data_IF_828683960856
#
_entry.id   IF_828683960856
#
_cell.length_a   1.000
_cell.length_b   1.000
_cell.length_c   1.000
_cell.angle_alpha   90.00
_cell.angle_beta   90.00
_cell.angle_gamma   90.00
#
_symmetry.space_group_name_H-M   'P 1'
#
loop_
_entity.id
_entity.type
_entity.pdbx_description
1 polymer ?
#
# COMPACT_ATOMS: atom_id res chain seq x y z
N UNK A 1 -1.94 21.82 24.20
CA UNK A 1 -1.52 22.61 22.42
C UNK A 1 0.06 22.74 22.41
N UNK A 2 -0.52 21.91 20.86
CA UNK A 2 0.74 22.06 20.04
C UNK A 2 1.15 23.13 20.00
N UNK A 3 2.61 23.56 19.54
CA UNK A 3 3.16 24.55 18.65
C UNK A 3 2.90 24.71 17.18
N UNK A 4 2.30 25.82 16.82
CA UNK A 4 2.17 25.63 15.24
C UNK A 4 3.48 25.75 14.49
N UNK A 5 3.40 25.24 13.09
CA UNK A 5 4.47 24.66 12.44
C UNK A 5 5.12 25.70 11.92
N UNK A 6 6.36 25.87 11.39
CA UNK A 6 7.59 27.39 10.97
C UNK A 6 6.13 28.12 9.75
N UNK A 7 5.85 27.27 9.06
CA UNK A 7 4.87 27.10 7.60
C UNK A 7 3.59 28.39 8.18
N UNK A 8 3.26 27.64 9.36
CA UNK A 8 1.80 27.85 9.59
C UNK A 8 2.06 29.72 10.11
N UNK A 9 3.34 29.32 10.93
CA UNK A 9 3.64 30.87 11.48
C UNK A 9 4.00 32.10 10.34
N UNK A 10 4.86 31.51 9.36
CA UNK A 10 4.80 32.18 8.38
C UNK A 10 3.17 32.72 7.61
N UNK A 11 2.70 31.71 7.19
CA UNK A 11 1.52 32.42 6.10
C UNK A 11 0.53 32.94 7.21
N UNK A 12 0.67 32.82 8.29
CA UNK A 12 -0.40 33.41 9.66
C UNK A 12 0.25 35.24 9.36
N UNK A 13 1.91 35.17 8.99
CA UNK A 13 2.07 36.62 9.51
C UNK A 13 1.90 37.31 8.08
N UNK A 14 2.25 36.15 6.54
CA UNK A 14 1.97 37.00 5.47
C UNK A 14 0.58 37.42 5.05
N UNK A 15 -0.97 36.97 5.96
CA UNK A 15 -2.20 37.21 5.80
C UNK A 15 -1.90 38.39 6.99
N UNK A 16 -1.30 38.99 7.61
CA UNK A 16 -1.56 39.84 8.27
C UNK A 16 -0.78 41.29 8.00
N UNK A 17 -0.16 40.79 6.47
CA UNK A 17 0.53 42.09 5.82
C UNK A 17 -0.30 42.35 4.63
N UNK A 18 -1.26 41.90 4.05
CA UNK A 18 -2.38 41.99 2.98
C UNK A 18 -2.80 43.75 2.95
N UNK A 19 -1.99 44.30 1.96
CA UNK A 19 -3.13 45.25 1.44
C UNK A 19 -1.10 46.15 0.77
N UNK A 20 -0.59 45.63 -0.01
CA UNK A 20 0.30 46.41 -0.94
C UNK A 20 0.65 45.56 -2.56
N UNK A 21 -0.08 46.24 -3.93
CA UNK A 21 -0.17 45.57 -5.06
C UNK A 21 1.19 46.09 -5.16
N UNK A 22 1.77 45.18 -6.20
CA UNK A 22 2.62 45.47 -7.20
C UNK A 22 2.92 45.05 -8.55
N UNK A 23 3.18 46.23 -9.32
CA UNK A 23 3.65 46.34 -10.83
C UNK A 23 3.74 45.02 -11.82
N UNK A 24 3.19 44.60 -12.60
CA UNK A 24 3.66 43.82 -13.40
C UNK A 24 4.77 43.13 -14.48
N UNK A 25 5.37 42.15 -14.97
CA UNK A 25 6.22 42.32 -15.96
C UNK A 25 6.45 41.04 -16.58
N UNK A 26 5.34 40.05 -17.45
CA UNK A 26 5.67 39.01 -17.95
C UNK A 26 5.32 37.76 -17.66
N UNK A 27 4.81 37.82 -16.12
CA UNK A 27 4.90 36.39 -15.49
C UNK A 27 3.67 35.27 -15.95
N UNK A 28 2.73 36.24 -16.15
CA UNK A 28 1.38 35.67 -16.13
C UNK A 28 1.46 34.46 -17.35
N UNK A 29 2.36 34.21 -17.96
CA UNK A 29 2.01 33.53 -18.76
C UNK A 29 2.58 31.97 -18.81
N UNK A 30 3.91 32.48 -17.74
CA UNK A 30 4.99 30.91 -17.31
C UNK A 30 4.46 30.89 -16.16
N UNK A 31 3.39 31.19 -15.53
CA UNK A 31 2.69 30.52 -14.49
C UNK A 31 1.50 30.26 -14.57
N UNK A 32 0.91 30.59 -15.38
CA UNK A 32 -0.18 30.01 -16.50
C UNK A 32 -0.04 28.72 -17.03
N UNK A 33 0.90 28.36 -17.42
CA UNK A 33 1.63 27.28 -18.42
C UNK A 33 2.27 26.17 -17.38
N UNK A 34 2.65 26.67 -16.31
CA UNK A 34 2.79 25.70 -15.23
C UNK A 34 1.68 25.16 -14.52
N UNK A 35 0.63 25.94 -14.17
CA UNK A 35 -0.65 25.47 -13.61
C UNK A 35 -1.13 24.79 -14.66
N UNK A 36 -1.18 24.97 -15.98
CA UNK A 36 -1.88 23.86 -17.12
C UNK A 36 -1.11 22.62 -16.67
N UNK A 37 0.02 22.46 -17.03
CA UNK A 37 1.12 21.47 -16.71
C UNK A 37 0.71 20.46 -15.52
N UNK A 38 0.71 21.60 -14.02
CA UNK A 38 0.22 20.73 -13.42
C UNK A 38 -1.04 20.14 -12.76
N UNK A 39 -1.98 20.23 -13.49
CA UNK A 39 -3.12 20.07 -13.81
C UNK A 39 -3.50 18.70 -14.97
N UNK A 40 -2.49 18.33 -15.62
CA UNK A 40 -2.83 18.01 -16.24
C UNK A 40 -1.58 16.07 -16.09
N UNK A 41 -0.59 16.98 -15.15
CA UNK A 41 -0.02 15.69 -14.94
C UNK A 41 0.64 14.51 -13.58
N UNK A 42 -1.17 14.61 -12.93
CA UNK A 42 -1.15 13.55 -12.19
C UNK A 42 -2.83 13.07 -12.41
N UNK A 43 -2.58 11.59 -12.36
CA UNK A 43 -4.02 11.00 -12.53
C UNK A 43 -5.47 10.71 -11.68
N UNK A 44 -4.74 11.46 -10.39
CA UNK A 44 -5.92 12.00 -9.18
C UNK A 44 -5.53 12.98 -8.60
N UNK A 45 -6.14 13.70 -7.58
CA UNK A 45 -5.31 14.63 -6.31
C UNK A 45 -3.99 14.20 -5.41
N UNK A 46 -4.07 12.79 -4.91
CA UNK A 46 -3.16 12.61 -3.95
C UNK A 46 -2.14 11.87 -4.71
N UNK A 47 -2.00 11.88 -5.87
CA UNK A 47 -0.94 11.13 -6.45
C UNK A 47 1.04 11.82 -6.32
N UNK A 48 0.76 13.49 -6.15
CA UNK A 48 1.69 14.08 -5.93
C UNK A 48 2.55 13.38 -4.44
N UNK A 49 1.55 12.63 -3.62
CA UNK A 49 2.41 11.82 -2.20
C UNK A 49 3.40 10.79 -3.01
N UNK A 50 2.73 10.09 -3.97
CA UNK A 50 3.39 9.30 -4.72
C UNK A 50 4.58 9.43 -5.41
N UNK A 51 4.66 10.79 -6.00
CA UNK A 51 5.84 11.15 -6.47
C UNK A 51 6.49 11.96 -5.32
N UNK A 52 6.45 12.19 -4.51
CA UNK A 52 7.47 12.45 -3.23
C UNK A 52 8.13 10.90 -2.80
N UNK A 53 7.09 9.50 -2.47
CA UNK A 53 8.05 8.54 -2.29
C UNK A 53 9.23 8.29 -3.49
N UNK A 54 8.36 7.84 -4.77
CA UNK A 54 9.28 8.01 -5.98
C UNK A 54 10.56 8.81 -6.20
N UNK A 55 10.39 10.07 -5.65
CA UNK A 55 11.77 10.92 -5.61
C UNK A 55 12.67 10.38 -4.61
N UNK A 56 12.18 10.15 -3.27
CA UNK A 56 13.11 9.26 -2.10
C UNK A 56 14.08 8.41 -2.30
N UNK A 57 13.04 7.56 -3.35
CA UNK A 57 13.37 6.05 -3.74
C UNK A 57 14.62 6.38 -4.77
N UNK A 58 14.17 7.43 -6.03
CA UNK A 58 15.36 7.06 -7.00
C UNK A 58 16.37 7.98 -7.00
N UNK A 59 16.19 8.87 -5.69
CA UNK A 59 17.43 9.61 -5.01
C UNK A 59 18.57 8.95 -4.38
N UNK A 60 18.10 7.20 -3.77
CA UNK A 60 18.99 6.48 -3.24
C UNK A 60 18.74 6.75 -1.89
N UNK A 61 17.60 7.39 -1.49
CA UNK A 61 17.76 7.75 0.27
C UNK A 61 17.76 6.00 0.92
N UNK A 62 18.41 6.09 1.81
CA UNK A 62 18.16 4.93 3.06
C UNK A 62 17.07 4.79 3.31
N UNK A 63 15.97 5.86 3.29
CA UNK A 63 14.26 5.69 4.06
C UNK A 63 13.86 6.75 4.09
N UNK A 64 12.58 6.86 3.55
CA UNK A 64 11.32 7.90 3.94
C UNK A 64 10.63 7.40 5.00
N UNK A 65 10.64 8.73 6.08
CA UNK A 65 9.50 8.57 7.11
C UNK A 65 8.70 10.27 6.81
N UNK A 66 7.59 9.21 6.80
CA UNK A 66 6.39 10.48 6.66
C UNK A 66 5.37 10.46 8.16
N UNK A 67 5.15 11.67 8.28
CA UNK A 67 4.51 12.21 9.65
C UNK A 67 3.41 12.84 9.45
N UNK A 68 2.18 12.85 9.80
CA UNK A 68 0.93 13.25 9.55
C UNK A 68 0.58 14.23 10.79
N UNK A 69 0.04 15.46 10.89
CA UNK A 69 0.28 16.17 11.78
C UNK A 69 -1.52 16.74 11.40
N UNK A 70 -2.23 17.60 12.55
CA UNK A 70 -3.46 18.44 12.01
C UNK A 70 -3.18 18.99 11.26
N UNK A 71 -2.63 19.90 10.55
CA UNK A 71 -2.17 20.88 9.86
C UNK A 71 -1.39 20.59 8.76
N UNK A 72 -0.61 19.65 8.47
CA UNK A 72 0.45 18.95 7.21
C UNK A 72 0.78 17.76 7.44
N UNK A 73 1.23 17.43 6.31
CA UNK A 73 2.41 16.34 6.54
C UNK A 73 3.42 16.69 5.70
N UNK A 74 4.59 15.94 6.46
CA UNK A 74 6.08 16.27 6.77
C UNK A 74 6.66 14.80 6.24
N UNK A 75 7.33 15.40 5.24
CA UNK A 75 8.32 13.81 4.45
C UNK A 75 9.52 13.84 4.75
N UNK A 76 10.38 13.21 5.23
CA UNK A 76 11.75 13.10 5.91
C UNK A 76 12.51 11.81 5.10
N UNK A 77 13.72 12.43 4.23
CA UNK A 77 14.54 11.81 4.20
C UNK A 77 15.85 11.91 3.51
N UNK A 78 17.12 11.64 3.39
CA UNK A 78 18.46 11.71 2.60
C UNK A 78 18.30 12.23 1.50
N UNK A 79 18.49 13.49 0.93
CA UNK A 79 18.02 13.82 -0.04
C UNK A 79 20.15 13.86 -0.70
N UNK A 80 20.51 14.02 -2.25
CA UNK A 80 21.26 13.78 -2.84
C UNK A 80 22.15 15.39 -2.67
N UNK A 81 23.63 15.13 -2.31
CA UNK A 81 24.51 16.02 -2.39
C UNK A 81 24.35 17.19 -3.58
N UNK A 82 24.01 16.75 -4.78
CA UNK A 82 24.15 17.69 -5.98
C UNK A 82 22.27 18.45 -5.98
N UNK A 83 21.50 18.15 -5.14
CA UNK A 83 20.53 19.13 -5.05
C UNK A 83 21.38 19.98 -3.69
N UNK A 84 20.65 21.15 -4.50
CA UNK A 84 20.69 22.76 -3.27
C UNK A 84 19.49 23.54 -3.82
N UNK A 85 19.26 24.38 -2.85
CA UNK A 85 18.18 25.22 -2.73
C UNK A 85 17.95 26.07 -4.08
N UNK A 86 19.15 26.37 -5.12
CA UNK A 86 19.16 27.52 -5.45
C UNK A 86 18.64 26.22 -7.21
N UNK A 87 19.04 25.27 -7.38
CA UNK A 87 18.74 24.02 -8.34
C UNK A 87 17.25 23.54 -7.89
N UNK A 88 16.59 23.51 -6.52
CA UNK A 88 15.34 22.91 -6.72
C UNK A 88 14.47 24.24 -7.07
N UNK A 89 14.83 25.68 -6.51
CA UNK A 89 13.92 26.41 -6.92
C UNK A 89 14.15 26.80 -8.64
N UNK A 90 15.18 26.66 -9.18
CA UNK A 90 15.12 27.04 -10.27
C UNK A 90 14.83 25.93 -11.04
N UNK A 91 14.30 24.38 -10.75
CA UNK A 91 13.63 23.46 -11.51
C UNK A 91 12.21 23.55 -11.09
N UNK A 92 11.97 24.19 -10.02
CA UNK A 92 10.34 24.66 -9.63
C UNK A 92 9.39 25.38 -10.76
N UNK A 93 10.75 26.09 -11.25
CA UNK A 93 10.19 27.46 -12.38
C UNK A 93 10.78 27.22 -13.48
N UNK A 94 11.42 25.69 -14.04
CA UNK A 94 11.65 25.26 -15.05
C UNK A 94 11.07 24.08 -15.54
N UNK A 95 9.67 24.04 -16.46
CA UNK A 95 8.70 22.79 -16.22
C UNK A 95 9.93 22.19 -17.56
N UNK A 96 10.75 21.76 -17.99
CA UNK A 96 11.84 20.73 -18.39
C UNK A 96 11.97 19.67 -17.58
N UNK A 97 12.43 18.25 -18.32
CA UNK A 97 13.08 17.43 -17.81
C UNK A 97 15.07 17.70 -17.51
N UNK A 98 15.02 17.36 -16.40
CA UNK A 98 16.74 17.90 -15.55
C UNK A 98 17.55 17.22 -15.62
N UNK A 99 16.78 15.78 -16.39
CA UNK A 99 18.18 13.89 -16.60
C UNK A 99 18.13 13.92 -15.24
N UNK A 100 17.79 14.92 -14.33
CA UNK A 100 18.11 13.79 -12.79
C UNK A 100 16.38 13.74 -12.66
N UNK A 101 16.39 11.94 -12.53
CA UNK A 101 15.06 11.38 -12.65
C UNK A 101 14.77 11.62 -10.82
N UNK A 102 14.96 11.81 -9.83
CA UNK A 102 15.03 12.10 -8.42
C UNK A 102 14.08 13.35 -8.15
N UNK A 103 15.00 14.08 -9.05
CA UNK A 103 14.52 15.35 -9.16
C UNK A 103 12.80 15.67 -9.88
N UNK A 104 13.08 15.64 -11.04
CA UNK A 104 11.68 15.37 -11.63
C UNK A 104 10.50 14.96 -11.27
N UNK A 105 10.55 13.75 -10.26
CA UNK A 105 9.47 13.26 -9.43
C UNK A 105 9.08 14.15 -8.50
N UNK A 106 10.46 14.78 -7.60
CA UNK A 106 10.01 15.96 -6.72
C UNK A 106 9.42 17.21 -7.55
N UNK A 107 9.64 17.52 -8.36
CA UNK A 107 9.21 18.57 -8.46
C UNK A 107 7.62 18.31 -9.46
N UNK A 108 7.39 17.30 -9.96
CA UNK A 108 6.33 16.72 -10.61
C UNK A 108 5.16 16.09 -8.69
N UNK A 109 5.53 16.33 -8.04
CA UNK A 109 5.10 16.07 -6.58
C UNK A 109 4.61 17.24 -6.00
N UNK A 110 5.70 18.32 -5.99
CA UNK A 110 6.00 19.81 -5.63
C UNK A 110 4.62 20.75 -6.44
N UNK A 111 4.87 20.78 -7.95
CA UNK A 111 3.61 21.25 -8.85
C UNK A 111 2.26 20.92 -8.46
N UNK A 112 2.04 19.31 -8.30
CA UNK A 112 0.85 18.87 -8.11
C UNK A 112 0.41 19.20 -6.89
N UNK A 113 0.93 19.32 -5.63
CA UNK A 113 0.64 19.49 -4.09
C UNK A 113 0.09 21.33 -4.01
N UNK A 114 0.98 21.97 -5.02
CA UNK A 114 1.17 23.59 -4.49
C UNK A 114 0.68 24.18 -5.99
N UNK A 115 0.48 23.78 -7.56
CA UNK A 115 -0.08 24.38 -8.30
C UNK A 115 -1.34 24.18 -8.42
N UNK A 116 -1.65 22.73 -8.98
CA UNK A 116 -2.41 22.12 -8.64
C UNK A 116 -3.61 21.91 -7.49
N UNK A 117 -3.14 21.11 -6.37
CA UNK A 117 -4.29 21.43 -5.33
C UNK A 117 -4.51 22.76 -4.52
N UNK A 118 -3.17 23.99 -5.05
CA UNK A 118 -3.38 25.48 -4.05
C UNK A 118 -2.64 25.50 -2.29
N UNK A 119 -1.69 24.11 -2.34
CA UNK A 119 -0.93 23.80 -1.20
C UNK A 119 0.11 24.87 -0.82
N UNK A 120 0.81 25.48 0.12
CA UNK A 120 1.74 26.00 0.13
C UNK A 120 2.78 24.72 0.78
N UNK A 121 4.19 25.18 0.51
CA UNK A 121 4.92 23.60 1.15
C UNK A 121 6.12 24.77 1.62
N UNK A 122 6.78 24.42 2.60
CA UNK A 122 8.42 24.33 3.16
C UNK A 122 9.20 23.72 2.45
N UNK A 123 10.45 23.73 2.03
CA UNK A 123 11.28 22.81 2.02
C UNK A 123 12.16 23.05 3.21
N UNK A 124 13.34 22.41 3.91
CA UNK A 124 14.17 22.71 5.24
C UNK A 124 15.41 21.42 4.69
N UNK A 125 16.58 22.11 4.67
CA UNK A 125 17.48 21.18 3.92
C UNK A 125 18.62 21.47 5.07
N UNK A 126 19.45 19.78 5.72
CA UNK A 126 19.69 19.71 6.42
C UNK A 126 21.31 20.55 6.33
N UNK A 127 21.83 20.98 7.31
CA UNK A 127 23.19 22.19 7.78
C UNK A 127 22.80 24.08 6.63
N UNK A 128 21.46 23.97 6.20
CA UNK A 128 21.18 25.20 5.38
C UNK A 128 20.59 26.51 6.64
N UNK A 129 21.67 27.38 6.32
CA UNK A 129 20.88 28.35 6.83
C UNK A 129 19.95 29.24 6.69
N UNK A 130 19.01 28.72 5.24
CA UNK A 130 18.06 29.13 4.43
C UNK A 130 17.04 27.71 4.50
N UNK A 131 15.55 28.39 4.17
CA UNK A 131 14.62 27.15 4.22
C UNK A 131 14.07 28.06 2.80
N UNK A 132 13.28 27.05 1.71
CA UNK A 132 12.45 27.22 0.77
C UNK A 132 10.54 27.34 0.98
N UNK A 133 10.54 28.39 0.94
CA UNK A 133 8.75 28.42 1.41
C UNK A 133 7.89 28.98 -0.16
N UNK A 134 7.01 27.77 -0.36
CA UNK A 134 6.10 28.88 -1.46
C UNK A 134 5.00 28.64 -0.72
N UNK A 135 4.63 30.13 -1.14
CA UNK A 135 3.01 30.24 0.05
C UNK A 135 1.82 30.29 -1.22
N UNK A 136 2.12 29.49 -2.16
CA UNK A 136 0.81 29.24 -3.24
C UNK A 136 0.95 30.26 -4.39
N UNK A 137 1.40 31.91 -4.29
CA UNK A 137 1.89 32.54 -4.62
C UNK A 137 3.11 32.72 -5.64
N UNK A 138 4.07 32.94 -4.42
CA UNK A 138 5.58 33.03 -4.27
C UNK A 138 6.43 31.89 -3.65
N UNK A 139 7.88 32.16 -4.04
CA UNK A 139 8.64 31.52 -3.53
C UNK A 139 9.55 32.27 -3.08
N UNK A 140 9.45 32.02 -1.61
CA UNK A 140 10.66 32.33 -0.47
C UNK A 140 11.45 32.27 0.39
N UNK A 141 13.12 32.63 0.58
CA UNK A 141 13.52 32.46 1.41
C UNK A 141 13.57 32.99 2.65
N UNK A 142 13.98 31.75 3.84
CA UNK A 142 13.37 32.21 4.90
C UNK A 142 14.92 32.03 6.06
N UNK A 143 15.63 32.66 6.39
CA UNK A 143 16.59 32.71 6.96
C UNK A 143 16.40 31.82 8.27
N UNK A 144 17.48 31.43 8.99
CA UNK A 144 17.22 30.45 10.48
C UNK A 144 16.14 29.83 10.49
N UNK A 145 16.24 28.75 9.31
CA UNK A 145 15.07 27.65 10.06
C UNK A 145 15.34 26.52 10.76
N UNK A 146 14.40 26.31 11.28
CA UNK A 146 14.59 25.38 12.77
C UNK A 146 15.45 23.84 12.07
N UNK A 147 17.07 24.19 12.60
CA UNK A 147 17.39 23.00 12.26
C UNK A 147 17.28 21.11 11.88
N UNK A 148 17.37 20.88 10.85
CA UNK A 148 16.87 19.52 10.30
C UNK A 148 18.22 18.28 9.88
N UNK A 149 17.94 17.21 10.58
CA UNK A 149 19.08 16.03 10.06
C UNK A 149 19.43 15.48 8.89
N UNK A 150 17.69 15.88 8.11
CA UNK A 150 17.03 15.11 6.53
C UNK A 150 16.85 16.06 5.51
N UNK A 151 16.66 16.01 4.45
CA UNK A 151 15.36 17.11 3.88
C UNK A 151 13.97 16.90 4.73
N UNK A 152 13.43 17.87 4.55
CA UNK A 152 12.11 18.23 5.40
C UNK A 152 11.58 18.79 4.45
N UNK A 153 10.73 17.80 3.77
CA UNK A 153 9.51 18.84 2.99
C UNK A 153 7.51 18.90 3.88
N UNK A 154 7.44 20.17 4.01
CA UNK A 154 6.58 20.50 4.81
C UNK A 154 5.54 20.21 4.02
N UNK A 155 4.52 19.98 3.83
CA UNK A 155 3.12 20.48 2.40
C UNK A 155 1.78 20.61 3.34
N UNK A 156 1.16 21.81 3.82
CA UNK A 156 -0.30 22.00 4.58
C UNK A 156 -1.06 21.47 3.62
N UNK A 157 -1.83 21.20 5.45
CA UNK A 157 -3.35 20.45 4.45
C UNK A 157 -4.06 21.65 3.98
N UNK A 158 -4.29 23.11 4.55
CA UNK A 158 -4.63 23.83 4.22
C UNK A 158 -4.33 24.66 2.59
N UNK A 159 -5.31 24.97 1.71
CA UNK A 159 -5.22 25.40 0.33
C UNK A 159 -5.14 27.38 0.90
N UNK A 160 -4.49 27.88 -0.26
CA UNK A 160 -4.48 29.46 -0.15
C UNK A 160 -5.63 30.16 -0.10
N UNK A 161 -7.16 29.18 -0.70
CA UNK A 161 -8.59 30.07 -0.79
C UNK A 161 -9.36 29.66 0.70
N UNK A 162 -8.90 28.63 1.23
CA UNK A 162 -9.55 28.51 2.56
C UNK A 162 -9.12 29.27 3.45
N UNK A 163 -10.03 30.43 3.85
CA UNK A 163 -10.05 31.55 4.85
C UNK A 163 -10.16 31.08 6.17
N UNK A 164 -9.80 31.70 7.47
CA UNK A 164 -9.40 31.25 8.82
C UNK A 164 -11.50 30.59 8.86
N UNK A 165 -11.41 29.26 8.39
CA UNK A 165 -12.72 28.78 8.74
C UNK A 165 -13.03 28.48 10.01
N UNK A 166 -13.71 27.61 10.56
CA UNK A 166 -14.27 27.49 11.94
C UNK A 166 -13.68 26.26 12.17
N UNK A 167 -13.09 26.29 13.68
CA UNK A 167 -12.02 25.60 14.32
C UNK A 167 -12.59 24.25 14.30
N UNK A 168 -13.71 23.82 14.52
CA UNK A 168 -13.70 22.16 14.76
C UNK A 168 -14.18 21.63 13.26
N UNK A 169 -14.55 22.49 12.01
CA UNK A 169 -14.70 22.27 10.94
C UNK A 169 -12.88 21.56 10.16
N UNK A 170 -12.01 22.65 10.41
CA UNK A 170 -10.73 22.18 10.27
C UNK A 170 -9.88 20.92 10.40
N UNK A 171 -10.11 20.55 11.67
CA UNK A 171 -10.10 19.65 11.95
C UNK A 171 -10.51 18.45 11.70
N UNK A 172 -11.44 18.22 11.16
CA UNK A 172 -12.72 17.43 10.48
C UNK A 172 -11.90 17.20 8.50
N UNK A 173 -11.60 18.18 8.11
CA UNK A 173 -10.84 17.91 7.22
C UNK A 173 -9.49 17.87 6.84
N UNK A 174 -8.65 17.87 8.39
CA UNK A 174 -7.30 18.00 7.94
C UNK A 174 -7.35 16.38 8.38
N UNK A 175 -7.81 15.36 9.07
CA UNK A 175 -8.19 14.33 9.68
C UNK A 175 -8.88 13.36 8.50
N UNK A 176 -9.62 14.08 7.57
CA UNK A 176 -9.85 13.10 6.22
C UNK A 176 -9.14 13.27 5.14
N UNK A 177 -7.86 14.47 5.20
CA UNK A 177 -7.07 14.72 4.03
C UNK A 177 -6.15 13.63 4.34
N UNK A 178 -5.55 13.67 5.47
CA UNK A 178 -4.89 12.89 6.45
C UNK A 178 -5.08 11.11 6.67
N UNK A 179 -6.52 10.86 6.31
CA UNK A 179 -6.70 9.46 5.81
C UNK A 179 -6.56 9.19 4.30
N UNK A 180 -7.19 10.48 3.27
CA UNK A 180 -6.97 9.78 1.79
C UNK A 180 -5.60 10.06 1.78
N UNK A 181 -4.25 10.61 2.28
CA UNK A 181 -3.03 10.34 1.79
C UNK A 181 -2.66 9.19 2.14
N UNK A 182 -2.88 8.48 3.77
CA UNK A 182 -2.81 7.36 4.44
C UNK A 182 -3.17 6.20 3.58
N UNK A 183 -4.65 6.23 2.96
CA UNK A 183 -5.18 5.25 2.00
C UNK A 183 -4.81 4.98 0.60
N UNK A 184 -3.94 6.16 0.16
CA UNK A 184 -2.78 6.15 -1.11
C UNK A 184 -1.87 5.79 -0.89
N UNK A 185 -1.20 6.00 0.31
CA UNK A 185 0.41 4.94 0.61
C UNK A 185 0.12 3.52 0.53
N UNK A 186 -1.13 3.66 1.39
CA UNK A 186 -1.56 1.90 1.81
C UNK A 186 -1.22 1.06 0.75
N UNK A 187 -2.71 1.97 -0.52
CA UNK A 187 -2.95 1.19 -1.47
C UNK A 187 -1.56 0.95 -2.96
N UNK A 188 -0.90 1.90 -2.80
CA UNK A 188 0.31 1.77 -4.09
C UNK A 188 1.90 2.44 -3.77
N UNK A 189 2.18 2.45 -2.23
CA UNK A 189 3.65 2.57 -1.51
C UNK A 189 3.96 1.19 -0.76
N UNK A 190 3.20 0.12 -0.69
CA UNK A 190 3.33 -0.68 0.00
C UNK A 190 4.61 -1.40 -0.87
N UNK A 191 5.02 -1.67 -1.91
CA UNK A 191 5.81 -1.56 -2.88
C UNK A 191 7.19 -1.21 -2.63
N UNK A 192 7.36 0.02 -1.61
CA UNK A 192 8.97 1.15 -1.66
C UNK A 192 9.79 0.21 -1.68
N UNK A 193 10.71 0.16 -2.19
CA UNK A 193 12.28 -0.51 -2.22
C UNK A 193 13.34 0.18 -0.95
N UNK A 194 12.63 1.21 -0.65
CA UNK A 194 13.57 1.59 0.81
C UNK A 194 12.35 1.53 2.30
N UNK A 195 13.10 1.40 3.36
CA UNK A 195 12.31 1.45 4.25
C UNK A 195 11.30 2.38 4.34
N UNK A 196 9.85 2.69 4.24
CA UNK A 196 9.03 3.42 4.52
C UNK A 196 8.09 3.30 5.30
N UNK A 197 7.85 4.67 6.63
CA UNK A 197 7.13 5.02 7.56
C UNK A 197 6.01 5.67 7.26
N UNK A 198 4.73 5.42 8.25
CA UNK A 198 3.76 6.74 8.07
C UNK A 198 3.37 6.44 9.60
N UNK A 199 3.78 7.87 10.27
CA UNK A 199 3.55 8.03 11.69
C UNK A 199 4.24 6.94 12.64
N UNK A 200 5.49 6.80 12.07
CA UNK A 200 6.78 5.31 12.80
C UNK A 200 5.93 4.04 12.35
N UNK A 201 4.96 4.10 11.71
CA UNK A 201 4.43 2.55 10.92
C UNK A 201 4.92 2.16 9.96
N UNK A 202 5.26 1.15 9.98
CA UNK A 202 6.08 0.73 8.85
C UNK A 202 5.40 0.00 7.61
N UNK A 203 5.22 0.56 6.36
CA UNK A 203 4.55 0.72 5.05
C UNK A 203 4.98 -0.40 3.79
N UNK A 204 6.49 -0.49 4.33
CA UNK A 204 7.08 -1.01 2.67
C UNK A 204 7.63 -3.07 3.01
N UNK A 205 6.28 -3.70 2.58
CA UNK A 205 5.99 -5.14 2.61
C UNK A 205 5.14 -5.77 1.61
N UNK A 206 5.51 -6.36 0.82
CA UNK A 206 4.37 -7.16 -0.10
C UNK A 206 2.89 -8.22 0.38
N UNK A 207 3.17 -8.45 1.63
CA UNK A 207 2.08 -8.40 2.53
C UNK A 207 1.44 -7.88 3.24
N UNK A 208 1.22 -6.17 2.80
CA UNK A 208 0.40 -5.24 3.20
C UNK A 208 -0.01 -5.00 1.47
N UNK A 209 0.18 -5.89 0.90
CA UNK A 209 -0.89 -5.44 -0.26
C UNK A 209 -2.71 -5.49 0.27
N UNK A 210 -3.27 -4.56 0.07
CA UNK A 210 -4.76 -4.79 0.03
C UNK A 210 -5.84 -5.63 -0.35
N UNK A 211 -5.38 -6.34 -1.40
CA UNK A 211 -6.02 -7.63 -2.26
C UNK A 211 -5.56 -8.79 -1.98
N UNK A 212 -3.91 -8.28 -1.90
CA UNK A 212 -3.65 -10.30 -1.65
C UNK A 212 -2.76 -10.25 -0.22
N UNK A 213 -2.44 -9.20 0.08
CA UNK A 213 -2.18 -9.50 1.53
C UNK A 213 -2.45 -9.61 2.59
N UNK A 214 -2.19 -9.64 4.13
CA UNK A 214 -2.77 -9.94 5.08
C UNK A 214 -4.06 -9.05 5.26
N UNK A 215 -5.67 -9.65 5.25
CA UNK A 215 -6.67 -8.76 5.84
C UNK A 215 -7.93 -9.43 6.14
N UNK A 216 -8.85 -9.23 6.44
CA UNK A 216 -9.93 -9.97 7.17
C UNK A 216 -10.49 -11.34 6.25
N UNK A 217 -10.34 -11.01 5.33
CA UNK A 217 -10.79 -12.44 4.04
C UNK A 217 -9.66 -12.63 3.30
N UNK A 218 -8.71 -12.28 3.47
CA UNK A 218 -7.16 -12.66 2.35
C UNK A 218 -6.15 -13.13 3.44
N UNK A 219 -5.10 -14.53 3.52
CA UNK A 219 -4.46 -14.76 4.04
C UNK A 219 -3.11 -15.55 3.09
N UNK A 220 -2.07 -14.68 2.52
CA UNK A 220 -1.28 -15.27 2.35
C UNK A 220 -0.51 -16.52 2.69
N UNK A 221 -0.38 -17.50 1.57
CA UNK A 221 -0.03 -18.95 1.69
C UNK A 221 1.07 -19.20 1.21
N UNK A 222 1.92 -18.19 0.80
CA UNK A 222 2.96 -18.34 -0.11
C UNK A 222 3.77 -16.86 -0.63
N UNK A 223 4.96 -16.93 -0.59
CA UNK A 223 5.74 -15.87 -1.27
C UNK A 223 6.92 -16.03 -1.69
N UNK A 224 6.91 -15.57 -3.15
CA UNK A 224 8.32 -16.36 -3.75
C UNK A 224 9.06 -15.00 -4.64
N UNK A 225 9.80 -15.10 -4.51
CA UNK A 225 10.05 -14.45 -6.26
C UNK A 225 11.04 -14.92 -7.15
N UNK A 226 11.67 -14.67 -8.73
CA UNK A 226 12.37 -15.20 -9.38
C UNK A 226 13.44 -14.01 -9.57
N UNK A 227 14.99 -14.73 -9.23
CA UNK A 227 15.83 -13.71 -9.62
C UNK A 227 16.16 -13.68 -10.83
N UNK A 228 17.04 -12.63 -11.23
CA UNK A 228 17.89 -12.65 -12.82
C UNK A 228 18.70 -11.45 -13.00
N UNK A 229 20.18 -11.47 -13.01
CA UNK A 229 20.69 -10.51 -13.30
C UNK A 229 20.43 -8.97 -14.05
N UNK A 230 19.30 -9.09 -14.74
CA UNK A 230 18.91 -7.72 -15.13
C UNK A 230 17.34 -7.92 -14.75
N UNK A 231 16.98 -8.55 -13.60
CA UNK A 231 16.13 -8.16 -12.56
C UNK A 231 15.60 -6.41 -12.21
N UNK A 232 14.97 -5.74 -12.20
CA UNK A 232 14.79 -4.10 -12.77
C UNK A 232 13.86 -4.51 -10.55
N UNK A 233 12.98 -5.29 -10.59
CA UNK A 233 12.05 -4.82 -9.34
C UNK A 233 13.35 -5.51 -8.22
N UNK A 234 12.98 -4.07 -7.12
CA UNK A 234 13.61 -4.51 -5.53
C UNK A 234 12.35 -4.32 -4.84
N UNK A 235 12.84 -5.89 -3.99
CA UNK A 235 12.04 -6.51 -3.18
C UNK A 235 12.04 -5.10 -1.66
N UNK A 236 10.26 -5.07 -1.52
CA UNK A 236 10.25 -4.03 -0.52
C UNK A 236 11.16 -4.55 1.02
N UNK A 237 11.62 -3.79 1.98
CA UNK A 237 12.74 -4.61 2.79
C UNK A 237 11.64 -5.05 4.30
N UNK A 238 10.95 -4.20 4.25
CA UNK A 238 9.64 -4.98 5.12
C UNK A 238 8.58 -6.35 4.93
N UNK A 239 9.15 -6.91 3.79
CA UNK A 239 8.96 -8.24 3.67
C UNK A 239 9.81 -8.91 4.12
N UNK A 240 10.72 -8.78 4.19
CA UNK A 240 11.93 -9.54 5.02
C UNK A 240 11.54 -9.38 6.61
N UNK A 241 11.34 -7.97 6.90
CA UNK A 241 11.48 -7.89 8.25
C UNK A 241 9.80 -8.43 9.35
N UNK A 242 9.32 -9.02 8.94
CA UNK A 242 8.28 -9.84 9.55
C UNK A 242 6.99 -8.77 10.07
N UNK A 243 7.03 -7.81 9.13
CA UNK A 243 6.29 -6.94 9.15
C UNK A 243 4.85 -7.89 9.11
N UNK A 244 4.04 -7.99 10.33
CA UNK A 244 2.43 -7.98 10.85
C UNK A 244 1.66 -6.89 10.29
N UNK A 245 1.00 -7.20 9.70
CA UNK A 245 -0.61 -6.16 9.62
C UNK A 245 -1.10 -5.93 10.99
N UNK A 246 -1.58 -4.53 10.82
CA UNK A 246 -1.74 -3.79 12.62
C UNK A 246 -2.55 -4.78 13.51
N UNK A 247 -2.65 -4.19 14.62
CA UNK A 247 -3.32 -5.10 16.12
C UNK A 247 -4.50 -5.33 15.79
N UNK A 248 -5.24 -4.95 14.92
CA UNK A 248 -6.50 -5.12 14.20
C UNK A 248 -6.68 -6.71 13.58
N UNK A 249 -5.21 -7.30 12.97
CA UNK A 249 -5.19 -8.47 12.25
C UNK A 249 -4.71 -9.27 13.01
N UNK A 250 -3.97 -8.81 14.10
CA UNK A 250 -3.68 -9.83 15.24
C UNK A 250 -4.80 -10.00 16.52
N UNK A 251 -5.75 -9.79 16.53
CA UNK A 251 -7.31 -10.52 17.23
C UNK A 251 -7.56 -11.35 16.29
N UNK A 252 -7.57 -11.69 15.50
CA UNK A 252 -7.91 -12.79 14.72
C UNK A 252 -7.46 -14.45 15.30
N UNK A 253 -7.55 -14.77 16.10
CA UNK A 253 -7.28 -16.04 16.59
C UNK A 253 -7.01 -17.22 15.37
N UNK A 254 -7.23 -17.09 14.29
CA UNK A 254 -7.49 -17.52 13.04
C UNK A 254 -5.96 -17.40 12.53
N UNK A 255 -5.06 -16.53 12.40
CA UNK A 255 -3.67 -16.05 11.67
C UNK A 255 -2.86 -16.61 12.84
N UNK A 256 -3.03 -16.94 13.94
CA UNK A 256 -2.42 -17.87 15.18
C UNK A 256 -2.41 -19.35 14.98
N UNK A 257 -4.32 -19.80 14.64
CA UNK A 257 -3.94 -21.73 14.72
C UNK A 257 -4.01 -21.60 12.93
N UNK A 258 -4.38 -20.94 12.21
CA UNK A 258 -3.66 -21.60 10.84
C UNK A 258 -2.18 -20.70 11.07
N UNK A 259 -1.46 -21.61 11.22
CA UNK A 259 0.20 -21.66 11.09
C UNK A 259 0.68 -21.64 9.48
N UNK A 260 -0.19 -20.49 8.99
CA UNK A 260 0.80 -20.09 7.32
C UNK A 260 1.56 -18.83 8.37
N UNK A 261 2.70 -20.28 8.45
CA UNK A 261 4.40 -19.57 8.23
C UNK A 261 4.50 -19.15 6.72
N UNK A 262 4.54 -18.71 6.18
CA UNK A 262 4.40 -17.98 4.52
C UNK A 262 5.56 -18.74 4.73
N UNK A 263 6.31 -19.97 3.49
CA UNK A 263 7.20 -20.21 3.83
C UNK A 263 8.30 -18.88 3.02
N UNK A 264 9.17 -18.57 4.22
CA UNK A 264 10.07 -17.19 3.18
C UNK A 264 11.03 -17.78 2.88
N UNK A 265 11.71 -17.47 1.28
CA UNK A 265 12.54 -18.23 0.48
C UNK A 265 13.57 -17.52 1.12
N UNK A 266 14.81 -18.12 1.13
CA UNK A 266 16.21 -17.63 1.60
C UNK A 266 16.28 -16.12 0.91
N UNK A 267 16.60 -15.40 1.89
CA UNK A 267 16.55 -13.48 0.92
C UNK A 267 17.52 -13.75 -0.38
N UNK A 268 17.52 -13.09 -1.31
CA UNK A 268 18.07 -13.60 -2.40
C UNK A 268 19.24 -12.68 -2.21
N UNK A 269 20.73 -13.20 -2.83
CA UNK A 269 21.83 -12.75 -3.02
C UNK A 269 21.84 -11.22 -3.59
N UNK A 270 20.90 -10.90 -4.58
CA UNK A 270 20.57 -10.00 -4.95
C UNK A 270 19.28 -9.15 -4.67
N UNK A 271 18.59 -7.89 -3.75
CA UNK A 271 17.10 -7.55 -3.83
C UNK A 271 16.44 -7.52 -4.93
N UNK A 272 17.45 -7.53 -6.14
CA UNK A 272 16.53 -7.05 -8.01
C UNK A 272 16.38 -8.45 -8.19
N UNK A 273 15.13 -8.55 -8.76
CA UNK A 273 13.89 -9.52 -9.55
C UNK A 273 13.33 -9.57 -10.67
N UNK A 274 13.27 -10.63 -11.62
CA UNK A 274 12.05 -9.90 -12.81
C UNK A 274 10.76 -9.61 -12.54
N UNK A 275 10.71 -10.96 -10.90
CA UNK A 275 9.00 -10.73 -10.40
C UNK A 275 9.07 -10.92 -9.22
N UNK A 276 8.11 -10.42 -8.17
CA UNK A 276 7.52 -10.94 -6.95
C UNK A 276 6.34 -11.81 -6.61
N UNK A 277 6.02 -12.63 -5.88
CA UNK A 277 4.35 -12.78 -5.56
C UNK A 277 4.09 -13.60 -4.76
N UNK A 278 2.75 -12.96 -4.14
CA UNK A 278 2.31 -13.49 -2.98
C UNK A 278 0.92 -14.44 -3.48
N UNK A 279 0.91 -15.30 -2.98
CA UNK A 279 -0.09 -16.45 -3.00
C UNK A 279 -1.40 -16.31 -1.62
N UNK A 280 -2.47 -16.23 -2.16
CA UNK A 280 -3.17 -15.68 -1.56
C UNK A 280 -4.65 -16.78 -1.22
N UNK A 281 -5.22 -17.08 0.00
CA UNK A 281 -6.19 -17.77 -0.13
C UNK A 281 -7.34 -16.35 0.58
N UNK A 282 -8.54 -16.92 0.33
CA UNK A 282 -9.20 -15.91 0.27
C UNK A 282 -10.99 -16.73 1.03
N UNK A 283 -11.19 -16.27 2.40
CA UNK A 283 -12.19 -16.68 3.33
C UNK A 283 -12.79 -15.71 4.70
N UNK A 284 -13.68 -15.96 4.92
CA UNK A 284 -13.83 -15.01 6.04
C UNK A 284 -14.80 -15.60 7.08
N UNK A 285 -14.58 -15.31 8.29
CA UNK A 285 -15.77 -15.58 9.04
C UNK A 285 -16.77 -14.35 9.57
N UNK A 286 -18.08 -15.11 8.94
CA UNK A 286 -19.55 -13.74 8.86
C UNK A 286 -19.88 -14.67 9.57
N UNK A 287 -20.90 -14.08 10.31
CA UNK A 287 -22.07 -13.98 11.88
C UNK A 287 -23.53 -14.04 10.74
N UNK A 288 -24.01 -15.35 10.95
CA UNK A 288 -24.64 -15.54 10.62
C UNK A 288 -25.74 -15.80 11.93
N UNK A 289 -26.84 -14.61 11.67
CA UNK A 289 -27.57 -14.76 12.83
C UNK A 289 -26.77 -14.94 14.21
N UNK A 290 -26.78 -15.58 15.33
CA UNK A 290 -26.31 -15.85 16.72
C UNK A 290 -24.90 -16.86 16.44
N UNK A 291 -24.74 -18.00 15.03
CA UNK A 291 -23.76 -18.50 14.89
C UNK A 291 -22.38 -17.58 13.85
N UNK A 292 -21.35 -18.21 14.18
CA UNK A 292 -20.22 -17.49 13.35
C UNK A 292 -20.06 -19.14 12.27
N UNK A 293 -19.84 -18.26 10.65
CA UNK A 293 -19.59 -19.18 10.34
C UNK A 293 -18.85 -19.23 8.89
N UNK A 294 -17.68 -19.62 8.46
CA UNK A 294 -16.41 -19.81 7.54
C UNK A 294 -17.50 -19.39 6.15
N UNK A 295 -17.05 -18.64 5.41
CA UNK A 295 -17.44 -18.51 3.65
C UNK A 295 -16.15 -18.02 3.12
N UNK A 296 -16.16 -18.69 1.83
CA UNK A 296 -15.58 -18.20 0.88
C UNK A 296 -15.15 -17.02 0.39
N UNK A 297 -14.52 -16.28 -0.49
CA UNK A 297 -14.34 -15.37 -0.71
C UNK A 297 -13.50 -15.73 -2.36
N UNK A 298 -14.00 -14.93 -3.13
CA UNK A 298 -13.50 -14.48 -4.41
C UNK A 298 -12.77 -13.76 -4.45
N UNK A 299 -11.86 -13.37 -5.29
CA UNK A 299 -10.78 -12.43 -5.27
C UNK A 299 -10.08 -12.65 -7.09
N UNK A 300 -9.57 -11.56 -7.68
CA UNK A 300 -9.01 -11.52 -8.89
C UNK A 300 -7.49 -11.89 -9.06
N UNK A 301 -6.57 -12.78 -9.52
CA UNK A 301 -5.13 -12.26 -9.65
C UNK A 301 -4.99 -11.30 -10.53
N UNK A 302 -3.97 -10.55 -9.73
CA UNK A 302 -3.17 -9.21 -10.13
C UNK A 302 -1.52 -9.49 -10.50
N UNK A 303 -1.63 -8.60 -11.79
CA UNK A 303 -0.13 -8.12 -12.17
C UNK A 303 -0.36 -6.79 -11.75
N UNK A 304 0.85 -6.29 -10.65
CA UNK A 304 1.03 -4.88 -10.45
C UNK A 304 2.31 -4.06 -10.68
N UNK A 305 2.32 -3.43 -11.15
CA UNK A 305 3.64 -3.00 -12.05
C UNK A 305 3.73 -1.33 -11.00
N UNK A 306 5.35 -1.53 -10.80
CA UNK A 306 5.70 -1.08 -10.21
C UNK A 306 6.58 -0.21 -10.64
N UNK A 307 7.00 0.99 -10.01
CA UNK A 307 8.01 1.76 -10.60
C UNK A 307 8.75 2.81 -9.69
N UNK A 308 10.15 3.00 -9.30
CA UNK A 308 10.61 4.02 -8.04
C UNK A 308 9.62 3.58 -7.01
N UNK A 309 9.39 2.46 -6.19
CA UNK A 309 8.34 1.83 -4.86
C UNK A 309 7.41 1.93 -5.04
N UNK A 310 6.62 2.75 -6.42
CA UNK A 310 5.45 2.96 -6.42
C UNK A 310 4.24 2.01 -7.18
N UNK A 311 3.20 1.46 -7.33
CA UNK A 311 2.29 0.85 -7.76
C UNK A 311 1.84 2.02 -9.03
N UNK A 312 1.86 2.20 -10.26
CA UNK A 312 0.96 3.00 -11.04
C UNK A 312 0.16 2.28 -11.53
N UNK A 313 -0.35 0.56 -11.75
CA UNK A 313 -0.99 -0.09 -12.00
C UNK A 313 -1.78 -1.23 -11.67
N UNK A 314 -2.27 -1.79 -11.97
CA UNK A 314 -2.39 -3.23 -12.26
C UNK A 314 -3.26 -3.71 -12.63
N UNK A 315 -2.84 -5.15 -13.58
CA UNK A 315 -4.04 -6.05 -14.91
C UNK A 315 -4.52 -6.94 -14.15
N UNK A 316 -5.67 -7.28 -13.98
CA UNK A 316 -6.40 -8.95 -13.88
C UNK A 316 -5.30 -9.81 -14.79
N UNK A 317 -4.48 -10.84 -14.33
CA UNK A 317 -4.31 -11.93 -15.28
C UNK A 317 -5.11 -12.88 -15.70
N UNK A 318 -5.83 -13.18 -15.00
CA UNK A 318 -6.93 -14.59 -15.19
C UNK A 318 -8.51 -13.70 -15.23
N UNK A 319 -9.55 -14.06 -16.18
CA UNK A 319 -11.05 -13.67 -16.05
C UNK A 319 -11.57 -14.07 -14.93
N UNK A 320 -11.59 -14.83 -13.91
CA UNK A 320 -11.72 -15.54 -13.15
C UNK A 320 -11.76 -14.96 -11.92
N UNK A 321 -12.20 -14.54 -10.62
CA UNK A 321 -12.31 -14.59 -9.46
C UNK A 321 -12.16 -16.37 -9.00
N UNK A 322 -11.44 -15.98 -7.76
CA UNK A 322 -11.07 -17.19 -7.38
C UNK A 322 -10.90 -17.41 -5.85
N UNK A 323 -10.91 -18.43 -5.00
CA UNK A 323 -11.09 -18.64 -3.76
C UNK A 323 -9.40 -18.76 -3.18
N UNK A 324 -8.33 -18.64 -4.39
CA UNK A 324 -7.40 -18.59 -4.41
C UNK A 324 -6.77 -17.95 -5.72
N UNK A 325 -5.80 -16.75 -4.80
CA UNK A 325 -5.24 -15.96 -6.16
C UNK A 325 -3.89 -15.31 -5.74
N UNK A 326 -2.90 -14.94 -6.95
CA UNK A 326 -2.26 -14.49 -7.07
C UNK A 326 -1.87 -13.09 -7.33
N UNK A 327 -1.14 -12.32 -6.53
CA UNK A 327 -0.63 -10.99 -6.65
C UNK A 327 0.78 -11.23 -7.55
N UNK A 328 1.40 -10.60 -8.41
CA UNK A 328 2.64 -10.52 -9.04
C UNK A 328 3.08 -9.32 -9.75
N UNK A 329 4.21 -9.13 -8.49
CA UNK A 329 4.83 -7.63 -8.47
C UNK A 329 5.86 -7.06 -9.76
N UNK A 330 5.92 -6.76 -10.12
CA UNK A 330 7.30 -6.57 -11.33
C UNK A 330 7.21 -4.99 -11.29
N UNK A 331 8.62 -4.37 -11.75
CA UNK A 331 8.48 -3.16 -11.90
C UNK A 331 9.05 -3.03 -13.62
N UNK A 332 8.40 -1.75 -14.01
CA UNK A 332 8.34 -1.55 -15.43
C UNK A 332 9.30 -1.24 -16.48
N UNK A 333 10.35 -1.16 -15.74
CA UNK A 333 11.88 -0.67 -16.19
C UNK A 333 12.00 -0.08 -17.01
N UNK A 334 12.13 -0.70 -18.18
CA UNK A 334 12.16 0.80 -19.22
C UNK A 334 10.58 0.75 -20.74
N UNK A 335 9.80 0.51 -19.99
CA UNK A 335 8.85 0.69 -20.46
C UNK A 335 8.13 2.35 -20.42
N UNK A 336 7.59 2.41 -21.69
CA UNK A 336 7.41 3.74 -21.81
C UNK A 336 6.06 4.18 -21.53
N UNK A 337 6.02 4.87 -20.54
CA UNK A 337 5.06 6.16 -19.46
C UNK A 337 4.31 7.29 -19.74
N UNK A 338 3.29 7.52 -20.26
CA UNK A 338 2.78 8.78 -20.22
C UNK A 338 3.18 9.98 -19.74
N UNK A 339 2.57 10.64 -19.98
CA UNK A 339 2.97 12.31 -19.44
C UNK A 339 2.90 12.44 -17.93
N UNK A 340 1.97 11.78 -17.42
CA UNK A 340 1.87 11.81 -15.86
C UNK A 340 2.91 10.61 -15.40
N UNK A 341 3.54 9.98 -15.85
CA UNK A 341 4.88 8.58 -15.38
C UNK A 341 3.78 7.42 -14.28
N UNK A 342 2.28 7.61 -14.50
CA UNK A 342 1.39 6.70 -13.84
C UNK A 342 0.75 5.54 -14.91
N UNK A 343 0.61 6.54 -15.88
CA UNK A 343 0.12 5.12 -16.92
C UNK A 343 1.28 4.41 -17.99
N UNK A 344 1.10 3.18 -18.22
CA UNK A 344 2.17 2.39 -18.89
C UNK A 344 1.79 2.30 -20.53
N UNK A 345 2.65 3.25 -21.42
CA UNK A 345 1.98 2.57 -22.95
C UNK A 345 1.51 0.90 -23.52
N UNK A 346 0.94 0.75 -23.85
CA UNK A 346 0.56 -0.86 -23.83
C UNK A 346 1.11 -0.89 -25.73
N UNK A 347 2.31 -1.00 -25.67
CA UNK A 347 2.89 -1.35 -26.96
C UNK A 347 3.52 -2.87 -26.80
N UNK A 348 4.19 -3.44 -27.99
CA UNK A 348 4.96 -5.13 -28.01
C UNK A 348 5.90 -4.97 -26.70
N UNK A 349 6.75 -4.12 -26.38
CA UNK A 349 7.45 -4.36 -25.22
C UNK A 349 6.68 -4.76 -24.08
N UNK A 350 5.31 -3.74 -23.83
CA UNK A 350 4.55 -4.01 -22.63
C UNK A 350 4.31 -5.79 -22.41
N UNK A 351 4.09 -6.06 -23.90
CA UNK A 351 3.80 -7.47 -23.76
C UNK A 351 4.77 -8.85 -23.48
N UNK A 352 5.36 -8.08 -24.12
CA UNK A 352 7.29 -9.05 -23.99
C UNK A 352 7.60 -9.17 -22.30
N UNK A 353 7.17 -8.31 -22.19
CA UNK A 353 7.85 -7.61 -20.19
C UNK A 353 6.35 -8.84 -19.38
N UNK A 354 5.36 -8.09 -19.52
CA UNK A 354 4.11 -9.36 -19.20
C UNK A 354 4.54 -10.40 -19.57
N UNK A 355 5.02 -11.27 -20.36
CA UNK A 355 5.10 -12.62 -20.78
C UNK A 355 6.18 -13.37 -19.76
N UNK A 356 7.43 -11.96 -19.93
CA UNK A 356 8.53 -12.86 -19.10
C UNK A 356 8.34 -12.90 -17.23
N UNK A 357 7.32 -11.65 -16.88
CA UNK A 357 7.24 -11.50 -15.74
C UNK A 357 6.28 -12.92 -15.28
N UNK A 358 5.28 -13.40 -16.24
CA UNK A 358 4.49 -14.44 -15.60
C UNK A 358 5.48 -15.63 -15.96
N UNK A 359 6.32 -16.05 -17.05
CA UNK A 359 7.34 -17.27 -16.90
C UNK A 359 7.80 -17.20 -15.42
N UNK A 360 8.65 -16.32 -15.00
CA UNK A 360 9.75 -16.17 -14.01
C UNK A 360 8.14 -16.16 -12.65
N UNK A 361 6.97 -16.10 -12.80
CA UNK A 361 6.00 -16.39 -11.81
C UNK A 361 5.84 -18.00 -11.40
N UNK A 362 6.14 -18.53 -12.79
CA UNK A 362 5.62 -20.06 -12.75
C UNK A 362 5.93 -20.93 -11.85
N UNK A 363 7.27 -20.16 -10.73
CA UNK A 363 8.32 -21.04 -10.02
C UNK A 363 6.90 -21.33 -8.68
N UNK A 364 6.04 -19.75 -8.83
CA UNK A 364 5.06 -19.86 -7.63
C UNK A 364 4.15 -21.11 -7.22
N UNK A 365 3.83 -21.39 -8.65
CA UNK A 365 2.87 -22.81 -8.27
C UNK A 365 3.51 -24.02 -8.23
N UNK A 366 4.87 -24.45 -7.96
CA UNK A 366 5.88 -25.46 -7.90
C UNK A 366 5.83 -25.57 -6.59
N UNK A 367 6.09 -24.25 -5.68
CA UNK A 367 6.28 -23.80 -4.53
C UNK A 367 5.13 -24.45 -3.42
N UNK A 368 3.63 -24.54 -3.69
CA UNK A 368 2.69 -24.24 -2.95
C UNK A 368 1.75 -25.85 -3.46
N UNK A 369 1.98 -27.02 -3.54
CA UNK A 369 1.89 -28.05 -3.73
C UNK A 369 0.63 -28.51 -3.18
N UNK A 370 -0.25 -28.19 -2.36
CA UNK A 370 -1.55 -27.72 -1.26
C UNK A 370 -1.36 -26.77 -0.24
N UNK A 371 -2.36 -26.44 0.20
CA UNK A 371 -2.94 -25.62 0.77
C UNK A 371 -2.74 -26.18 2.22
N UNK A 372 -2.09 -25.91 3.17
CA UNK A 372 -1.81 -26.55 4.35
C UNK A 372 -3.04 -26.03 5.61
N UNK A 373 -4.24 -26.71 5.23
CA UNK A 373 -5.12 -26.20 6.27
C UNK A 373 -5.75 -27.42 7.42
N UNK A 374 -4.70 -28.54 7.30
CA UNK A 374 -5.47 -29.55 8.50
C UNK A 374 -5.45 -29.40 9.55
N UNK A 375 -4.12 -28.49 10.37
CA UNK A 375 -4.25 -27.95 11.57
C UNK A 375 -5.52 -27.09 11.87
N UNK A 376 -6.21 -26.18 10.80
CA UNK A 376 -7.31 -25.73 11.23
C UNK A 376 -8.79 -26.63 11.37
N UNK A 377 -8.75 -27.64 10.36
CA UNK A 377 -9.89 -28.55 10.63
C UNK A 377 -9.45 -29.23 11.98
N UNK A 378 -8.33 -29.82 12.20
CA UNK A 378 -8.18 -30.92 13.29
C UNK A 378 -9.21 -29.76 14.85
N UNK A 379 -8.58 -28.71 14.78
CA UNK A 379 -8.42 -27.46 15.94
C UNK A 379 -9.83 -27.09 15.79
N UNK A 380 -10.87 -27.19 14.78
CA UNK A 380 -12.45 -27.08 14.87
C UNK A 380 -12.82 -28.50 14.93
N UNK A 381 -12.49 -29.44 14.64
CA UNK A 381 -13.06 -31.04 15.26
C UNK A 381 -12.64 -30.93 16.71
N UNK A 382 -11.48 -30.67 17.40
CA UNK A 382 -11.09 -31.15 18.44
C UNK A 382 -12.13 -29.68 19.39
N UNK A 383 -12.25 -28.51 19.17
CA UNK A 383 -13.18 -27.63 19.58
C UNK A 383 -14.81 -28.36 19.85
N UNK A 384 -15.30 -28.71 18.64
CA UNK A 384 -16.64 -29.15 18.81
C UNK A 384 -16.56 -30.55 19.01
N UNK A 385 -15.36 -31.42 19.31
CA UNK A 385 -15.33 -32.34 20.45
C UNK A 385 -15.76 -31.96 21.98
N UNK A 386 -14.87 -31.40 22.80
CA UNK A 386 -15.19 -30.84 23.67
C UNK A 386 -16.66 -30.53 24.04
N UNK A 387 -17.04 -29.51 23.17
CA UNK A 387 -18.23 -28.81 23.29
C UNK A 387 -19.31 -30.17 23.38
N UNK A 388 -18.92 -31.04 22.22
CA UNK A 388 -20.28 -32.45 22.16
C UNK A 388 -20.02 -32.80 23.72
N UNK A 389 -18.84 -33.08 24.39
CA UNK A 389 -18.66 -33.86 25.78
C UNK A 389 -19.23 -33.06 27.08
N UNK A 390 -19.21 -31.48 26.97
CA UNK A 390 -19.81 -30.58 27.85
C UNK A 390 -21.36 -31.31 27.77
N UNK A 391 -21.88 -31.14 26.63
CA UNK A 391 -23.16 -31.43 26.50
C UNK A 391 -23.84 -32.92 26.74
N UNK A 392 -22.86 -33.90 26.23
CA UNK A 392 -23.22 -35.22 26.86
C UNK A 392 -23.10 -35.23 28.46
N UNK A 393 -22.51 -34.80 29.41
CA UNK A 393 -22.28 -34.89 30.39
C UNK A 393 -23.24 -34.08 30.86
N UNK A 394 -23.86 -32.85 30.49
CA UNK A 394 -25.07 -31.92 31.20
C UNK A 394 -26.43 -33.10 30.66
N UNK A 395 -26.53 -33.59 29.46
CA UNK A 395 -27.57 -34.80 29.21
C UNK A 395 -28.13 -35.77 30.38
N UNK A 396 -26.48 -36.39 30.78
CA UNK A 396 -26.72 -37.44 31.82
C UNK A 396 -27.15 -36.74 32.76
N UNK A 397 -26.36 -35.46 33.82
CA UNK A 397 -26.50 -35.43 34.71
C UNK A 397 -27.87 -34.60 34.77
N UNK A 398 -28.64 -34.41 33.97
CA UNK A 398 -30.17 -34.06 34.06
C UNK A 398 -31.07 -34.83 33.94
N UNK A 399 -30.39 -36.43 33.83
CA UNK A 399 -31.89 -37.54 33.33
C UNK A 399 -32.77 -37.78 34.10
N UNK A 400 -32.11 -37.57 35.47
CA UNK A 400 -33.16 -37.45 36.75
C UNK A 400 -33.99 -36.74 36.89
N UNK A 401 -33.48 -35.03 36.68
CA UNK A 401 -34.53 -34.62 36.86
C UNK A 401 -35.60 -33.64 35.85
N UNK A 402 -35.15 -34.20 34.30
CA UNK A 402 -35.86 -33.74 33.49
C UNK A 402 -35.31 -34.89 32.06
N UNK A 403 -36.06 -35.53 32.01
CA UNK A 403 -36.20 -36.88 30.86
C UNK A 403 -35.90 -35.81 29.61
N UNK A 404 -36.61 -34.60 28.99
CA UNK A 404 -37.12 -34.02 27.83
C UNK A 404 -35.73 -33.26 27.46
N UNK A 405 -34.95 -32.62 28.58
CA UNK A 405 -33.69 -32.00 28.72
C UNK A 405 -32.67 -32.26 28.26
N UNK A 406 -32.45 -33.59 28.84
CA UNK A 406 -31.79 -34.63 28.66
C UNK A 406 -31.46 -35.21 27.67
N UNK A 407 -32.98 -35.75 26.73
CA UNK A 407 -32.53 -35.82 25.44
C UNK A 407 -32.29 -34.95 24.40
N UNK A 408 -32.59 -34.00 24.72
CA UNK A 408 -32.25 -32.69 23.82
C UNK A 408 -30.51 -32.41 24.07
N UNK A 409 -29.88 -32.47 25.05
CA UNK A 409 -28.71 -32.43 25.21
C UNK A 409 -27.54 -33.37 24.53
N UNK A 410 -28.50 -35.15 24.80
CA UNK A 410 -27.85 -35.75 24.21
C UNK A 410 -28.01 -35.73 22.69
N UNK A 411 -28.97 -35.28 22.05
CA UNK A 411 -29.04 -35.09 20.66
C UNK A 411 -28.32 -33.97 19.99
N UNK A 412 -28.00 -32.50 21.43
CA UNK A 412 -27.48 -31.86 20.82
C UNK A 412 -25.98 -31.92 20.40
N UNK A 413 -25.19 -32.89 21.47
CA UNK A 413 -24.10 -33.72 21.85
C UNK A 413 -23.79 -34.54 20.17
N UNK A 414 -25.08 -35.52 19.95
CA UNK A 414 -24.50 -35.97 19.13
C UNK A 414 -24.29 -35.49 17.38
N UNK A 415 -24.99 -33.91 17.43
CA UNK A 415 -25.39 -33.67 16.08
C UNK A 415 -23.89 -32.35 16.17
N UNK A 416 -23.55 -31.84 17.52
CA UNK A 416 -22.08 -31.53 17.48
C UNK A 416 -21.17 -31.92 16.99
N UNK A 417 -20.85 -33.61 17.76
CA UNK A 417 -19.86 -34.25 16.64
C UNK A 417 -20.06 -34.54 15.87
N UNK A 418 -20.54 -34.86 14.96
CA UNK A 418 -21.22 -35.09 13.75
C UNK A 418 -20.84 -34.07 12.71
N UNK A 419 -21.32 -32.57 13.33
CA UNK A 419 -21.05 -31.64 12.35
C UNK A 419 -19.52 -31.13 12.31
N UNK A 420 -18.93 -31.31 13.72
CA UNK A 420 -17.78 -30.80 14.24
C UNK A 420 -16.49 -31.00 13.13
N UNK A 421 -16.21 -30.06 12.33
CA UNK A 421 -15.25 -29.89 11.49
C UNK A 421 -15.77 -29.52 10.11
N UNK A 422 -17.39 -29.90 9.31
CA UNK A 422 -17.34 -30.02 8.62
C UNK A 422 -17.41 -28.92 7.45
N UNK A 423 -17.70 -27.50 8.15
CA UNK A 423 -17.86 -26.46 7.43
C UNK A 423 -16.49 -26.12 7.50
N UNK A 424 -15.18 -26.53 7.87
CA UNK A 424 -13.78 -26.01 7.96
C UNK A 424 -13.33 -27.25 6.60
N UNK A 425 -13.52 -28.66 6.53
CA UNK A 425 -12.92 -29.56 5.80
C UNK A 425 -14.21 -28.77 4.44
N UNK A 426 -14.84 -28.31 4.71
CA UNK A 426 -15.93 -27.62 3.37
C UNK A 426 -14.82 -26.70 2.99
N UNK A 427 -14.10 -25.69 3.08
CA UNK A 427 -13.62 -24.63 3.08
C UNK A 427 -12.08 -24.70 2.62
N UNK A 428 -11.60 -26.09 3.53
CA UNK A 428 -10.36 -26.58 2.60
C UNK A 428 -10.55 -27.07 1.44
N UNK A 429 -11.46 -27.86 0.88
CA UNK A 429 -11.94 -28.63 -0.13
C UNK A 429 -11.90 -27.76 -1.32
N UNK A 430 -12.66 -26.50 -0.83
CA UNK A 430 -12.72 -25.34 -1.45
C UNK A 430 -11.41 -24.81 -2.10
N UNK A 431 -10.69 -24.68 -1.42
CA UNK A 431 -9.83 -23.93 -1.77
C UNK A 431 -8.29 -24.58 -2.45
N UNK A 432 -8.60 -25.96 -2.44
CA UNK A 432 -7.91 -27.37 -3.04
C UNK A 432 -8.62 -26.76 -4.55
N UNK A 433 -9.50 -26.56 -4.40
CA UNK A 433 -10.38 -26.65 -5.77
C UNK A 433 -9.98 -25.45 -6.19
N UNK A 434 -10.03 -24.65 -5.68
CA UNK A 434 -9.45 -23.02 -6.41
C UNK A 434 -8.11 -22.75 -6.85
N UNK A 435 -7.67 -24.03 -5.80
CA UNK A 435 -5.64 -23.83 -6.54
C UNK A 435 -5.32 -24.52 -7.75
N UNK A 436 -5.86 -25.55 -7.56
CA UNK A 436 -6.30 -26.64 -8.93
C UNK A 436 -6.75 -25.83 -10.35
N UNK A 437 -7.82 -25.29 -10.35
CA UNK A 437 -8.48 -24.15 -10.97
C UNK A 437 -7.20 -22.89 -11.46
N UNK A 438 -6.75 -22.18 -10.11
CA UNK A 438 -5.41 -21.51 -10.99
C UNK A 438 -4.50 -21.73 -11.27
N UNK A 439 -4.10 -23.00 -10.89
CA UNK A 439 -3.02 -23.67 -11.96
C UNK A 439 -3.41 -23.78 -13.46
N UNK A 440 -4.62 -24.39 -13.66
CA UNK A 440 -4.97 -24.53 -15.36
C UNK A 440 -5.40 -23.17 -15.98
N UNK A 441 -5.91 -22.24 -15.26
CA UNK A 441 -5.66 -20.69 -16.03
C UNK A 441 -4.58 -20.10 -16.15
N UNK A 442 -3.37 -20.45 -15.16
CA UNK A 442 -2.20 -20.04 -15.29
C UNK A 442 -1.34 -20.66 -16.23
N UNK A 443 -1.57 -21.99 -16.53
CA UNK A 443 -1.27 -22.80 -17.64
C UNK A 443 -1.67 -22.53 -19.07
N UNK A 444 -3.01 -22.23 -18.88
CA UNK A 444 -3.40 -21.81 -19.99
C UNK A 444 -2.89 -20.15 -20.48
N UNK A 445 -3.13 -19.68 -20.09
CA UNK A 445 -2.23 -18.34 -19.75
C UNK A 445 -0.80 -17.95 -20.75
N UNK A 446 -0.41 -18.95 -19.91
CA UNK A 446 1.80 -19.25 -20.39
C UNK A 446 1.27 -19.86 -21.69
N UNK A 447 0.74 -20.73 -22.28
CA UNK A 447 0.54 -21.49 -23.92
C UNK A 447 0.03 -20.10 -24.76
N UNK A 448 -0.98 -19.62 -24.21
CA UNK A 448 -1.82 -18.33 -25.08
C UNK A 448 -0.86 -17.46 -25.51
N UNK A 449 0.20 -17.08 -24.77
CA UNK A 449 1.06 -16.41 -24.40
C UNK A 449 2.13 -16.39 -25.28
N UNK A 450 2.40 -17.92 -26.41
CA UNK A 450 3.49 -17.96 -26.52
C UNK A 450 3.09 -18.01 -28.23
N UNK A 451 2.08 -17.34 -28.56
CA UNK A 451 1.80 -17.19 -29.95
C UNK A 451 1.58 -18.46 -30.77
N UNK A 452 1.68 -18.39 -31.93
CA UNK A 452 0.84 -19.17 -33.26
C UNK A 452 2.56 -19.67 -33.66
#
# INVERSE_FOLDING_TARGET
>A
MKRPSQLEQFLASQQEVGLAESQGAFTIARDEALRKLASFRLPFERAWVLKIVQAAVASGAPSLDIKQTSTDTEFHFTAPKSWTLDRLEEAFFTPNLSGDRALDHLMAGLWGASLNDGRPFQLLWPGCPESLIWSGREMTRITDPEPVRHLQLVVSHRRLEEGKGIFGIRNIQAAQRNADILKTLTHRAFTCSIPLRVDARRMDALQLSPNHGYGKASHPVSLGWAPADDGTFVLPPGTFAGVLPSEQAHKQEVTRSLSFSVERPAVPNTNQVIAAWLMTTHFEEVKSGKSKTWELRQKPSKLYWVHDGVILGSEELFPSDRSVSIGVFADVGELKLDLTGFGIIHEEAHQARKQRVLQAAAAAFEAVPAIPLSAFVENAQESGRKLGTVLAVGGVLTLALSPLHSLMFLAGAAFTYYTAGNVEAGIESGLQSGLAELRDEYQSALVSSKGP
#
